data_IF_274584731081
#
_entry.id   IF_274584731081
#
_cell.length_a   1.000
_cell.length_b   1.000
_cell.length_c   1.000
_cell.angle_alpha   90.00
_cell.angle_beta   90.00
_cell.angle_gamma   90.00
#
_symmetry.space_group_name_H-M   'P 1'
#
loop_
_entity.id
_entity.type
_entity.pdbx_description
1 polymer ?
#
# COMPACT_ATOMS: atom_id res chain seq x y z
N UNK A 1 -9.08 11.08 -3.44
CA UNK A 1 -8.75 10.98 -2.36
C UNK A 1 -8.85 11.40 -0.84
N UNK A 2 -9.04 10.66 0.17
CA UNK A 2 -9.09 11.13 1.50
C UNK A 2 -8.20 11.55 2.56
N UNK A 3 -7.28 10.53 2.36
CA UNK A 3 -5.90 10.65 3.24
C UNK A 3 -4.97 10.28 2.10
N UNK A 4 -3.65 10.45 2.58
CA UNK A 4 -2.19 9.71 2.66
C UNK A 4 -1.53 9.58 2.98
N UNK A 5 -0.58 8.64 3.74
CA UNK A 5 -0.06 8.30 4.87
C UNK A 5 1.17 7.76 4.10
N UNK A 6 2.66 7.87 4.83
CA UNK A 6 3.48 7.20 4.46
C UNK A 6 3.53 6.41 6.28
N UNK A 7 4.32 5.49 5.89
CA UNK A 7 4.38 3.87 6.55
C UNK A 7 5.93 3.40 6.33
N UNK A 8 6.30 3.23 7.77
CA UNK A 8 7.70 2.81 7.72
C UNK A 8 7.65 1.01 7.41
N UNK A 9 6.80 0.43 7.17
CA UNK A 9 6.24 -0.67 7.20
C UNK A 9 4.50 -1.18 6.85
N UNK A 10 4.12 -2.17 6.23
CA UNK A 10 2.79 -2.38 5.88
C UNK A 10 2.03 -2.37 7.58
N UNK A 11 0.80 -2.28 7.70
CA UNK A 11 0.25 -2.06 9.01
C UNK A 11 0.02 -4.08 9.37
N UNK A 12 0.00 -4.16 10.60
CA UNK A 12 -0.42 -5.53 11.46
C UNK A 12 -1.32 -5.85 11.65
N UNK A 13 -2.21 -5.95 10.52
CA UNK A 13 -3.48 -6.49 9.75
C UNK A 13 -3.62 -7.54 9.13
N UNK A 14 -4.57 -8.56 9.66
CA UNK A 14 -4.21 -9.45 8.68
C UNK A 14 -4.98 -9.09 7.27
N UNK A 15 -4.95 -9.76 5.73
CA UNK A 15 -4.76 -9.40 4.82
C UNK A 15 -5.91 -10.99 4.23
N UNK A 16 -6.65 -10.73 3.25
CA UNK A 16 -6.81 -12.10 2.72
C UNK A 16 -7.05 -11.35 1.60
N UNK A 17 -6.14 -12.45 0.84
CA UNK A 17 -5.77 -12.04 -0.76
C UNK A 17 -7.22 -12.62 -1.54
N UNK A 18 -7.93 -11.62 -2.35
CA UNK A 18 -8.79 -11.86 -3.21
C UNK A 18 -8.40 -12.32 -4.43
N UNK A 19 -8.02 -11.99 -5.16
CA UNK A 19 -7.03 -12.02 -6.21
C UNK A 19 -5.96 -10.75 -6.43
N UNK A 20 -5.05 -12.02 -6.76
CA UNK A 20 -3.46 -11.59 -6.99
C UNK A 20 -2.40 -12.13 -6.96
N UNK A 21 -0.74 -11.36 -7.01
CA UNK A 21 0.06 -12.46 -6.50
C UNK A 21 0.05 -11.94 -5.41
N UNK A 22 0.97 -13.42 -4.42
CA UNK A 22 1.43 -13.26 -3.02
C UNK A 22 2.59 -14.06 -3.07
N UNK A 23 3.82 -13.79 -2.87
CA UNK A 23 4.92 -14.38 -2.63
C UNK A 23 5.81 -13.64 -2.06
N UNK A 24 7.15 -14.22 -1.72
CA UNK A 24 8.26 -13.59 -0.96
C UNK A 24 8.97 -12.47 -1.42
N UNK A 25 8.73 -12.07 -3.21
CA UNK A 25 9.28 -10.85 -3.14
C UNK A 25 8.09 -9.52 -3.68
N UNK A 26 6.56 -10.04 -3.21
CA UNK A 26 5.77 -8.89 -3.74
C UNK A 26 4.60 -9.12 -3.69
N UNK A 27 3.87 -8.51 -3.38
CA UNK A 27 2.22 -8.50 -3.46
C UNK A 27 1.58 -7.73 -4.23
N UNK A 28 0.78 -8.03 -5.31
CA UNK A 28 0.13 -7.30 -6.32
C UNK A 28 -1.20 -7.64 -6.09
N UNK A 29 -2.39 -6.86 -6.43
CA UNK A 29 -3.75 -7.08 -6.67
C UNK A 29 -4.68 -6.62 -5.60
N UNK A 30 -5.80 -7.28 -5.34
CA UNK A 30 -6.95 -7.01 -4.32
C UNK A 30 -6.73 -7.84 -3.29
N UNK A 31 -6.88 -7.51 -2.24
CA UNK A 31 -7.33 -7.90 -0.97
C UNK A 31 -8.12 -7.31 0.00
N UNK A 32 -8.44 -7.84 1.01
CA UNK A 32 -8.84 -7.27 2.29
C UNK A 32 -8.83 -7.99 3.11
N UNK A 33 -8.29 -6.43 4.11
CA UNK A 33 -8.05 -6.23 5.49
C UNK A 33 -9.09 -6.44 6.59
N UNK A 34 -8.69 -6.97 7.90
CA UNK A 34 -9.56 -6.67 8.63
C UNK A 34 -10.53 -5.55 9.02
N UNK A 35 -9.13 -4.33 9.24
CA UNK A 35 -9.67 -2.82 9.58
C UNK A 35 -9.46 -2.36 7.95
N UNK A 36 -8.72 -2.44 7.56
CA UNK A 36 -8.53 -1.69 6.20
C UNK A 36 -10.13 -1.43 5.46
N UNK A 37 -10.40 -2.91 5.21
CA UNK A 37 -11.15 -3.50 3.90
C UNK A 37 -11.02 -3.75 2.75
N UNK A 38 -11.49 -3.43 1.71
CA UNK A 38 -10.63 -3.47 0.19
C UNK A 38 -9.62 -3.02 0.14
N UNK A 39 -8.31 -3.45 -0.13
CA UNK A 39 -7.29 -2.82 -0.45
C UNK A 39 -6.35 -3.30 -1.65
N UNK A 40 -5.81 -2.23 -2.29
CA UNK A 40 -4.98 -2.55 -3.68
C UNK A 40 -3.86 -2.84 -3.28
N UNK A 41 -2.81 -3.79 -3.23
CA UNK A 41 -1.45 -3.88 -3.46
C UNK A 41 0.01 -3.77 -4.64
N UNK A 42 0.76 -3.24 -4.63
CA UNK A 42 1.41 -2.53 -5.56
C UNK A 42 3.06 -2.87 -4.75
N UNK A 43 3.07 -3.63 -3.78
CA UNK A 43 3.85 -3.49 -2.87
C UNK A 43 4.82 -4.70 -3.48
N UNK A 44 6.18 -4.12 -2.99
CA UNK A 44 7.76 -4.96 -2.98
C UNK A 44 8.15 -5.56 -1.79
N UNK A 45 8.29 -6.69 -1.52
CA UNK A 45 8.22 -6.99 -0.17
C UNK A 45 9.83 -6.46 0.31
N UNK A 46 10.12 -5.98 1.26
CA UNK A 46 11.40 -5.30 2.02
C UNK A 46 11.93 -3.77 1.69
N UNK A 47 10.88 -3.26 1.08
CA UNK A 47 11.25 -1.89 0.42
C UNK A 47 10.36 -1.17 1.26
N UNK A 48 10.97 -0.08 2.21
CA UNK A 48 10.34 0.93 2.79
C UNK A 48 10.69 2.41 2.14
N UNK A 49 10.05 3.62 2.64
CA UNK A 49 8.75 3.25 3.55
C UNK A 49 7.76 2.91 2.08
N UNK A 50 6.17 2.72 2.64
CA UNK A 50 5.15 2.10 2.06
C UNK A 50 4.36 3.42 2.01
N UNK A 51 3.70 3.86 1.22
CA UNK A 51 2.58 4.76 0.66
C UNK A 51 1.33 4.02 0.97
N UNK A 52 0.67 4.69 2.09
CA UNK A 52 -1.03 4.39 1.73
C UNK A 52 -1.79 5.97 1.72
N UNK A 53 -2.80 5.40 0.40
CA UNK A 53 -3.27 6.21 -0.01
C UNK A 53 -4.92 5.88 0.32
N UNK A 54 -5.37 6.36 0.54
CA UNK A 54 -7.00 5.87 1.56
C UNK A 54 -7.97 6.96 0.56
N UNK A 55 -8.71 5.89 -0.08
CA UNK A 55 -9.81 6.09 -1.23
C UNK A 55 -11.16 5.82 -0.86
N UNK A 56 -12.31 6.34 -1.07
CA UNK A 56 -13.84 6.11 -0.95
C UNK A 56 -14.32 4.69 -0.92
N UNK A 57 -13.65 3.92 -1.67
CA UNK A 57 -14.42 2.54 -1.71
C UNK A 57 -13.23 1.84 -1.44
N UNK A 58 -12.19 1.54 -1.75
CA UNK A 58 -10.47 0.85 -0.85
C UNK A 58 -9.30 1.57 -0.81
N UNK A 59 -8.78 0.61 -0.18
CA UNK A 59 -6.99 1.74 0.09
C UNK A 59 -6.10 1.07 -0.70
N UNK A 60 -5.14 1.48 -1.23
CA UNK A 60 -3.73 1.76 -1.66
C UNK A 60 -2.58 1.34 -0.94
N UNK A 61 -2.08 0.61 -1.04
CA UNK A 61 -0.77 0.34 -0.39
C UNK A 61 0.28 0.39 -1.77
N UNK A 62 1.28 0.99 -2.20
CA UNK A 62 1.93 1.04 -2.84
C UNK A 62 3.33 1.28 -2.34
N UNK A 63 4.66 1.15 -3.13
CA UNK A 63 6.03 1.50 -2.42
C UNK A 63 6.64 1.48 -3.79
N UNK A 64 8.10 1.78 -3.30
CA UNK A 64 8.96 1.68 -4.96
C UNK A 64 10.58 1.15 -4.37
N UNK A 65 11.51 0.65 -4.96
CA UNK A 65 12.66 0.23 -5.14
C UNK A 65 13.95 1.79 -4.79
N UNK A 66 13.21 2.78 -4.77
CA UNK A 66 13.59 4.17 -4.82
C UNK A 66 12.86 4.41 -3.81
N UNK A 67 13.23 4.55 -2.66
CA UNK A 67 12.51 5.17 -1.35
C UNK A 67 12.26 6.68 -1.61
N UNK A 68 12.95 7.67 -2.40
CA UNK A 68 12.64 8.78 -2.46
C UNK A 68 11.51 9.17 -3.49
N UNK A 69 11.10 8.16 -4.52
CA UNK A 69 9.94 8.43 -5.37
C UNK A 69 8.66 8.17 -4.62
N UNK A 70 9.06 7.22 -3.63
CA UNK A 70 7.65 7.02 -2.60
C UNK A 70 7.45 8.51 -1.93
N UNK A 71 8.57 9.25 -1.37
CA UNK A 71 8.49 10.25 -0.48
C UNK A 71 7.86 11.22 -1.43
N UNK A 72 8.22 11.65 -2.74
CA UNK A 72 7.66 12.53 -3.81
C UNK A 72 6.29 12.64 -3.99
N UNK A 73 5.73 11.25 -4.47
CA UNK A 73 4.51 10.92 -4.29
C UNK A 73 3.55 11.11 -3.09
N UNK A 74 3.84 11.16 -1.95
CA UNK A 74 3.77 11.37 -0.72
C UNK A 74 3.21 13.45 -0.29
N UNK A 75 4.21 13.66 -0.82
CA UNK A 75 4.27 15.45 -0.92
C UNK A 75 3.44 15.84 -2.06
N UNK A 76 3.36 15.31 -3.23
CA UNK A 76 2.43 15.49 -4.25
C UNK A 76 1.24 15.27 -3.52
N UNK A 77 1.02 14.26 -3.22
CA UNK A 77 -0.73 13.83 -3.07
C UNK A 77 -0.99 14.51 -1.73
N UNK A 78 -0.36 15.09 -0.55
CA UNK A 78 -0.55 16.11 0.70
C UNK A 78 -0.28 17.68 0.14
N UNK A 79 0.08 18.12 -0.85
CA UNK A 79 0.11 19.30 -0.99
C UNK A 79 -1.04 20.16 -1.74
#
# INVERSE_FOLDING_TARGET
>A
IEDAELLEDLPEEDFVRINGLSDSRQLLGKFKGEESGKAMFYIRRGETPVLKIKLPEYTVFVNSEESGKVQEWYEELSS
#
